data_IF_800358079397
#
_entry.id   IF_800358079397
#
_cell.length_a   1.000
_cell.length_b   1.000
_cell.length_c   1.000
_cell.angle_alpha   90.00
_cell.angle_beta   90.00
_cell.angle_gamma   90.00
#
_symmetry.space_group_name_H-M   'P 1'
#
loop_
_entity.id
_entity.type
_entity.pdbx_description
1 polymer ?
#
# COMPACT_ATOMS: atom_id res chain seq x y z
N UNK A 1 -46.37 47.78 22.56
CA UNK A 1 -45.91 46.62 23.12
C UNK A 1 -45.05 46.00 21.49
N UNK A 2 -43.83 46.07 21.98
CA UNK A 2 -42.86 45.71 20.49
C UNK A 2 -42.13 44.64 20.97
N UNK A 3 -42.45 42.98 20.43
CA UNK A 3 -41.71 41.77 21.11
C UNK A 3 -40.82 41.66 19.97
N UNK A 4 -39.11 41.40 20.71
CA UNK A 4 -38.30 41.62 19.76
C UNK A 4 -37.67 40.54 19.70
N UNK A 5 -37.87 39.28 18.61
CA UNK A 5 -37.51 37.80 18.42
C UNK A 5 -36.23 38.23 18.22
N UNK A 6 -35.50 37.18 19.27
CA UNK A 6 -34.46 37.04 18.93
C UNK A 6 -33.84 35.83 18.19
N UNK A 7 -33.61 35.50 17.16
CA UNK A 7 -32.74 33.76 16.35
C UNK A 7 -31.91 33.74 16.77
N UNK A 8 -31.48 33.17 18.14
CA UNK A 8 -30.08 32.36 17.81
C UNK A 8 -29.89 31.10 17.08
N UNK A 9 -29.05 30.97 16.43
CA UNK A 9 -28.53 29.64 15.58
C UNK A 9 -27.27 28.96 15.90
N UNK A 10 -27.84 27.81 16.31
CA UNK A 10 -26.62 26.91 17.07
C UNK A 10 -26.08 26.04 16.42
N UNK A 11 -24.55 26.52 15.61
CA UNK A 11 -24.24 25.76 15.00
C UNK A 11 -23.13 24.07 15.53
N UNK A 12 -24.01 23.19 15.71
CA UNK A 12 -23.14 22.46 15.85
C UNK A 12 -22.18 21.92 15.17
N UNK A 13 -21.27 22.02 15.48
CA UNK A 13 -19.68 21.71 15.21
C UNK A 13 -19.83 20.55 15.44
N UNK A 14 -19.80 18.94 14.93
CA UNK A 14 -19.20 17.58 15.19
C UNK A 14 -18.16 17.82 15.67
N UNK A 15 -17.42 17.57 16.70
CA UNK A 15 -15.42 17.45 16.28
C UNK A 15 -15.34 16.11 16.53
N UNK A 16 -15.48 15.43 15.33
CA UNK A 16 -15.20 13.93 15.26
C UNK A 16 -13.62 13.90 15.30
N UNK A 17 -13.05 13.72 16.53
CA UNK A 17 -11.73 12.93 16.59
C UNK A 17 -11.66 12.02 16.56
N UNK A 18 -10.74 11.71 15.47
CA UNK A 18 -9.94 10.31 15.03
C UNK A 18 -9.13 9.99 16.07
N UNK A 19 -9.17 8.82 16.51
CA UNK A 19 -7.65 8.63 16.83
C UNK A 19 -6.64 8.61 16.17
N UNK A 20 -5.91 9.75 16.05
CA UNK A 20 -4.84 9.82 15.17
C UNK A 20 -4.01 8.77 15.62
N UNK A 21 -3.76 7.72 14.85
CA UNK A 21 -2.91 6.54 14.46
C UNK A 21 -2.12 6.41 13.56
N UNK A 22 -1.56 8.17 13.54
CA UNK A 22 -0.34 8.36 12.94
C UNK A 22 0.94 8.39 13.26
N UNK A 23 2.16 7.49 12.46
CA UNK A 23 3.09 7.14 13.20
C UNK A 23 4.02 7.33 11.43
N UNK A 24 5.46 7.64 12.15
CA UNK A 24 6.93 8.07 10.82
C UNK A 24 7.84 6.92 11.52
N UNK A 25 8.57 6.41 10.38
CA UNK A 25 9.63 5.89 10.36
C UNK A 25 11.05 6.15 9.52
N UNK A 26 11.57 6.80 10.55
CA UNK A 26 12.78 7.31 9.90
C UNK A 26 13.66 6.75 9.75
N UNK A 27 14.03 5.26 9.16
CA UNK A 27 14.40 4.18 9.63
C UNK A 27 13.36 2.71 10.13
N UNK A 28 14.00 1.79 10.91
CA UNK A 28 13.11 0.49 11.10
C UNK A 28 13.57 -0.22 12.28
N UNK A 29 15.27 0.62 12.98
CA UNK A 29 15.86 -0.25 13.84
C UNK A 29 15.00 -0.34 15.22
N UNK A 30 14.10 0.80 15.19
CA UNK A 30 13.28 0.99 16.49
C UNK A 30 11.59 0.70 16.22
N UNK A 31 11.50 0.21 15.31
CA UNK A 31 9.85 -0.08 14.25
C UNK A 31 9.29 -0.52 15.44
N UNK A 32 9.57 -1.76 16.00
CA UNK A 32 9.07 -2.48 16.47
C UNK A 32 8.16 -3.92 15.80
N UNK A 33 8.26 -3.47 14.20
CA UNK A 33 7.70 -4.39 13.19
C UNK A 33 7.12 -5.90 13.60
N UNK A 34 6.11 -6.25 13.17
CA UNK A 34 5.82 -7.66 13.23
C UNK A 34 6.10 -7.89 11.70
N UNK A 35 7.69 -8.80 11.94
CA UNK A 35 8.31 -9.29 10.60
C UNK A 35 8.20 -10.79 10.68
N UNK A 36 7.64 -11.13 9.44
CA UNK A 36 7.86 -13.38 9.13
C UNK A 36 8.30 -13.38 7.79
N UNK A 37 8.37 -14.55 6.98
CA UNK A 37 9.05 -15.29 6.18
C UNK A 37 10.67 -14.74 6.52
N UNK A 38 10.71 -14.30 5.45
CA UNK A 38 12.42 -13.71 5.29
C UNK A 38 12.85 -11.87 5.60
N UNK A 39 11.54 -11.42 6.21
CA UNK A 39 11.79 -10.46 6.02
C UNK A 39 13.07 -10.01 7.71
N UNK A 40 13.94 -9.02 7.20
CA UNK A 40 15.06 -8.69 8.18
C UNK A 40 15.19 -7.25 8.36
N UNK A 41 15.14 -6.18 9.94
CA UNK A 41 16.35 -5.09 9.56
C UNK A 41 17.12 -5.15 9.15
N UNK A 42 18.25 -4.71 8.32
CA UNK A 42 19.64 -4.66 8.20
C UNK A 42 20.39 -3.59 9.32
N UNK A 43 21.34 -3.56 9.35
CA UNK A 43 21.94 -2.97 10.61
C UNK A 43 21.92 -1.48 10.21
N UNK A 44 22.24 -1.43 9.48
CA UNK A 44 21.53 0.46 8.62
C UNK A 44 20.61 0.63 8.60
N UNK A 45 19.47 0.07 9.01
CA UNK A 45 17.92 0.55 9.56
C UNK A 45 17.17 0.48 8.44
N UNK A 46 17.51 -0.39 7.46
CA UNK A 46 16.14 -0.15 6.13
C UNK A 46 15.51 -2.07 6.66
N UNK A 47 13.88 -1.92 6.47
CA UNK A 47 13.34 -2.82 6.09
C UNK A 47 13.53 -4.00 5.06
N UNK A 48 14.57 -4.86 5.00
CA UNK A 48 14.50 -5.66 3.68
C UNK A 48 13.91 -6.93 3.80
N UNK A 49 12.66 -6.41 3.13
CA UNK A 49 11.13 -7.86 2.77
C UNK A 49 12.11 -8.94 2.22
N UNK A 50 12.51 -9.14 1.29
CA UNK A 50 13.58 -10.20 0.76
C UNK A 50 14.52 -9.94 0.01
N UNK A 51 15.30 -10.90 -0.05
CA UNK A 51 17.11 -11.58 -0.38
C UNK A 51 16.61 -12.22 -1.73
N UNK A 52 17.99 -12.33 -1.90
CA UNK A 52 18.31 -13.47 -3.28
C UNK A 52 17.85 -14.98 -3.11
N UNK A 53 17.75 -15.38 -2.08
CA UNK A 53 16.33 -16.52 -1.96
C UNK A 53 15.26 -16.74 -2.47
N UNK A 54 15.61 -18.02 -3.74
CA UNK A 54 14.55 -18.43 -4.54
C UNK A 54 13.37 -18.37 -4.02
N UNK A 55 11.79 -18.06 -4.63
CA UNK A 55 11.08 -18.16 -4.49
C UNK A 55 10.36 -18.40 -2.58
N UNK A 56 10.71 -17.36 -1.97
CA UNK A 56 10.54 -16.72 -0.41
C UNK A 56 9.45 -15.43 -0.60
N UNK A 57 9.36 -15.06 0.90
CA UNK A 57 8.45 -14.19 0.92
C UNK A 57 8.72 -13.52 2.25
N UNK A 58 8.42 -12.00 2.83
CA UNK A 58 8.23 -11.42 3.91
C UNK A 58 7.62 -10.38 4.00
N UNK A 59 7.34 -10.49 5.25
CA UNK A 59 6.06 -9.30 5.61
C UNK A 59 6.55 -8.25 6.92
N UNK A 60 6.86 -7.15 6.48
CA UNK A 60 6.86 -6.30 7.72
C UNK A 60 4.77 -5.34 7.87
N UNK A 61 4.59 -6.00 8.89
CA UNK A 61 3.33 -5.08 9.67
C UNK A 61 3.23 -4.42 10.81
N UNK A 62 2.96 -3.57 10.97
CA UNK A 62 3.03 -2.29 11.96
C UNK A 62 1.92 -3.07 13.11
N UNK A 63 2.59 -2.86 14.16
CA UNK A 63 2.25 -3.95 15.42
C UNK A 63 1.06 -3.74 15.98
N UNK A 64 0.82 -2.54 16.15
CA UNK A 64 -0.88 -2.90 16.45
C UNK A 64 -1.90 -2.63 15.59
N UNK A 65 -3.33 -2.50 15.83
CA UNK A 65 -4.28 -2.60 14.72
C UNK A 65 -4.94 -1.91 14.54
N UNK A 66 -5.11 -1.52 13.39
CA UNK A 66 -5.62 -0.05 12.78
C UNK A 66 -6.90 -0.12 12.51
N UNK A 67 -7.92 0.64 13.27
CA UNK A 67 -9.74 0.64 12.77
C UNK A 67 -9.71 1.43 11.89
N UNK A 68 -10.29 1.06 10.49
CA UNK A 68 -10.30 1.80 9.45
C UNK A 68 -12.00 1.97 9.32
N UNK A 69 -13.02 0.98 10.14
CA UNK A 69 -14.56 0.87 9.93
C UNK A 69 -15.36 1.49 11.22
N UNK A 70 -15.72 2.10 11.41
CA UNK A 70 -16.39 2.50 12.68
C UNK A 70 -18.37 1.63 12.15
N UNK A 71 -18.72 0.77 12.92
CA UNK A 71 -19.54 -0.58 13.01
C UNK A 71 -20.81 0.96 13.42
N UNK A 72 -20.57 1.33 14.41
CA UNK A 72 -21.87 2.32 14.51
C UNK A 72 -22.11 3.36 13.37
N UNK A 73 -21.45 4.12 13.15
CA UNK A 73 -21.58 5.03 11.99
C UNK A 73 -21.54 4.33 10.74
N UNK A 74 -21.31 3.55 10.39
CA UNK A 74 -20.93 2.51 8.99
C UNK A 74 -19.92 3.27 8.30
N UNK A 75 -19.05 4.21 8.45
CA UNK A 75 -18.38 5.50 7.74
C UNK A 75 -17.13 4.32 7.86
N UNK A 76 -16.15 4.85 6.88
CA UNK A 76 -14.73 4.31 6.60
C UNK A 76 -13.87 5.49 6.58
N UNK A 77 -12.92 5.37 7.74
CA UNK A 77 -11.75 6.57 7.80
C UNK A 77 -11.15 6.68 6.57
N UNK A 78 -10.61 8.17 6.46
CA UNK A 78 -9.66 8.33 5.38
C UNK A 78 -7.93 8.02 6.08
N UNK A 79 -7.26 7.60 4.96
CA UNK A 79 -6.03 7.30 5.59
C UNK A 79 -4.97 7.67 4.33
N UNK A 80 -3.83 7.80 4.42
CA UNK A 80 -2.84 8.48 3.86
C UNK A 80 -1.44 7.49 4.26
N UNK A 81 -1.00 6.76 3.48
CA UNK A 81 0.55 6.70 3.54
C UNK A 81 1.42 7.17 2.32
N UNK A 82 3.32 6.84 2.82
CA UNK A 82 4.06 7.39 1.81
C UNK A 82 5.27 6.56 2.80
N UNK A 83 5.93 5.96 1.47
CA UNK A 83 7.46 5.35 1.57
C UNK A 83 8.21 5.23 0.39
N UNK A 84 9.25 5.32 1.19
CA UNK A 84 9.93 5.25 -0.03
C UNK A 84 10.67 3.59 -0.13
N UNK A 85 10.98 3.36 -1.50
CA UNK A 85 11.54 1.26 -1.60
C UNK A 85 12.34 1.45 -2.82
N UNK A 86 12.89 0.77 -2.42
CA UNK A 86 13.59 0.42 -3.93
C UNK A 86 13.80 -1.24 -4.29
N UNK A 87 13.67 -1.79 -5.75
CA UNK A 87 13.51 -3.16 -5.71
C UNK A 87 14.85 -3.01 -7.00
N UNK A 88 15.80 -4.11 -5.74
CA UNK A 88 17.07 -4.28 -6.45
C UNK A 88 17.49 -5.99 -6.84
N UNK A 89 17.05 -6.11 -8.39
CA UNK A 89 16.84 -7.67 -9.07
C UNK A 89 18.94 -8.06 -8.86
N UNK A 90 18.54 -9.40 -8.56
CA UNK A 90 20.21 -10.06 -8.48
C UNK A 90 20.48 -9.86 -9.87
N UNK A 91 20.03 -10.49 -10.93
CA UNK A 91 20.30 -10.06 -12.13
C UNK A 91 19.31 -9.14 -13.29
N UNK A 92 19.97 -8.25 -14.15
CA UNK A 92 19.11 -7.03 -14.76
C UNK A 92 18.22 -7.30 -15.23
N UNK A 93 17.68 -8.90 -15.73
CA UNK A 93 16.47 -9.16 -16.85
C UNK A 93 15.96 -10.34 -15.58
N UNK A 94 16.43 -10.88 -14.54
CA UNK A 94 15.64 -11.55 -13.83
C UNK A 94 15.45 -11.35 -12.14
N UNK A 95 14.02 -10.23 -11.73
CA UNK A 95 14.12 -9.70 -10.89
C UNK A 95 13.19 -10.79 -10.26
N UNK A 96 12.64 -10.06 -8.79
CA UNK A 96 12.11 -10.53 -8.24
C UNK A 96 10.14 -10.30 -8.73
N UNK A 97 9.12 -10.52 -7.77
CA UNK A 97 7.93 -10.83 -8.45
C UNK A 97 7.22 -9.05 -8.16
N UNK A 98 7.46 -8.70 -7.10
CA UNK A 98 6.99 -7.47 -6.91
C UNK A 98 7.27 -6.74 -5.57
N UNK A 99 6.41 -5.98 -4.77
CA UNK A 99 6.02 -5.64 -3.07
C UNK A 99 4.81 -4.81 -3.27
N UNK A 100 4.17 -5.18 -1.97
CA UNK A 100 3.04 -4.79 -2.11
C UNK A 100 2.59 -4.20 -0.45
N UNK A 101 1.66 -2.96 -0.80
CA UNK A 101 1.42 -2.03 0.85
C UNK A 101 0.15 -2.90 1.12
N UNK A 102 0.10 -3.46 2.11
CA UNK A 102 -1.41 -4.44 2.36
C UNK A 102 -2.20 -3.97 3.68
N UNK A 103 -3.29 -4.37 3.31
CA UNK A 103 -4.35 -3.62 4.65
C UNK A 103 -4.82 -5.15 4.86
N UNK A 104 -4.93 -5.84 5.78
CA UNK A 104 -5.12 -6.77 6.42
C UNK A 104 -6.06 -7.36 7.76
N UNK A 105 -7.31 -7.86 7.95
CA UNK A 105 -7.19 -8.04 8.90
C UNK A 105 -6.54 -9.24 10.25
N UNK A 106 -5.29 -10.01 9.73
CA UNK A 106 -4.35 -10.36 10.37
C UNK A 106 -2.95 -10.32 9.99
N UNK A 107 -2.31 -9.85 10.32
CA UNK A 107 -0.70 -9.88 10.08
C UNK A 107 0.06 -11.58 10.01
N UNK A 108 1.12 -11.18 8.97
CA UNK A 108 2.00 -12.32 8.35
C UNK A 108 1.15 -13.08 7.28
N UNK A 109 -0.50 -13.03 6.95
CA UNK A 109 -0.89 -13.68 5.78
C UNK A 109 -0.42 -14.99 5.91
N UNK A 110 -0.90 -15.89 6.41
CA UNK A 110 -0.50 -17.36 7.15
C UNK A 110 -1.13 -17.98 5.34
N UNK A 111 -0.14 -19.37 5.25
CA UNK A 111 -0.46 -19.98 3.96
C UNK A 111 -0.78 -19.13 2.76
N UNK A 112 -0.07 -17.50 2.70
CA UNK A 112 -0.24 -16.72 1.29
C UNK A 112 1.44 -18.08 0.27
N UNK A 113 1.54 -17.77 -0.68
CA UNK A 113 2.49 -18.26 -1.56
C UNK A 113 3.48 -17.22 -2.13
N UNK A 114 4.80 -17.90 -2.21
CA UNK A 114 5.89 -16.35 -2.42
C UNK A 114 5.40 -16.24 -4.58
N UNK A 115 6.61 -15.46 -5.14
CA UNK A 115 6.88 -15.79 -6.72
C UNK A 115 5.45 -14.63 -7.12
N UNK A 116 4.74 -15.12 -7.47
CA UNK A 116 3.49 -14.13 -8.29
C UNK A 116 2.20 -14.36 -7.77
N UNK A 117 2.27 -14.78 -6.57
CA UNK A 117 1.33 -14.60 -5.68
C UNK A 117 1.91 -13.20 -4.53
N UNK A 118 2.88 -12.92 -4.66
CA UNK A 118 2.78 -11.61 -3.93
C UNK A 118 3.04 -11.43 -2.40
N UNK A 119 3.09 -12.88 -2.03
CA UNK A 119 2.87 -12.91 -0.18
C UNK A 119 1.71 -12.34 0.37
N UNK A 120 0.64 -12.18 -0.70
CA UNK A 120 -0.72 -11.89 -0.22
C UNK A 120 -1.84 -12.57 -0.06
N UNK A 121 -2.06 -14.19 -1.11
CA UNK A 121 -2.76 -15.28 -1.46
C UNK A 121 -2.04 -16.27 -2.02
N UNK A 122 -2.84 -17.90 -1.73
CA UNK A 122 -2.27 -18.93 -2.38
C UNK A 122 -3.50 -19.05 -3.79
N UNK A 123 -3.76 -20.16 -4.38
CA UNK A 123 -3.97 -21.09 -4.97
C UNK A 123 -5.62 -20.78 -5.24
N UNK A 124 -6.17 -21.22 -3.45
CA UNK A 124 -7.15 -21.41 -3.00
C UNK A 124 -8.14 -20.30 -2.52
N UNK A 125 -7.53 -18.77 -1.94
CA UNK A 125 -8.15 -18.21 -1.49
C UNK A 125 -8.18 -16.75 -2.18
N UNK A 126 -6.98 -16.89 -3.54
CA UNK A 126 -7.57 -15.44 -4.67
C UNK A 126 -8.27 -15.33 -5.00
N UNK A 127 -8.92 -14.21 -5.26
CA UNK A 127 -10.83 -14.02 -5.29
C UNK A 127 -11.41 -14.23 -4.55
N UNK A 128 -11.20 -14.83 -3.04
CA UNK A 128 -12.05 -14.55 -1.77
C UNK A 128 -12.56 -13.45 -1.37
N UNK A 129 -13.89 -13.48 -1.38
CA UNK A 129 -13.91 -11.75 -0.23
C UNK A 129 -14.16 -12.46 0.69
N UNK A 130 -14.38 -13.17 1.48
CA UNK A 130 -13.95 -13.06 2.97
C UNK A 130 -12.57 -13.18 3.57
N UNK A 131 -11.47 -13.02 2.53
CA UNK A 131 -9.66 -12.56 2.70
C UNK A 131 -9.86 -11.14 3.70
N UNK A 132 -10.77 -10.46 2.97
CA UNK A 132 -10.96 -9.15 3.46
C UNK A 132 -9.24 -8.08 3.12
N UNK A 133 -8.51 -8.61 2.37
CA UNK A 133 -7.28 -8.05 2.27
C UNK A 133 -7.24 -7.25 1.23
N UNK A 134 -6.52 -6.01 1.24
CA UNK A 134 -6.40 -4.80 0.16
C UNK A 134 -4.96 -4.92 0.23
N UNK A 135 -4.79 -4.38 -1.36
CA UNK A 135 -3.11 -4.47 -1.96
C UNK A 135 -3.02 -3.11 -2.60
N UNK A 136 -1.87 -2.44 -2.68
CA UNK A 136 -1.25 -1.58 -3.57
C UNK A 136 0.20 -2.42 -3.95
N UNK A 137 -0.35 -2.79 -5.30
CA UNK A 137 0.89 -3.74 -5.98
C UNK A 137 1.97 -2.86 -6.98
N UNK A 138 3.24 -3.12 -6.49
CA UNK A 138 3.93 -2.41 -7.26
C UNK A 138 4.94 -3.94 -8.28
N UNK A 139 4.13 -4.31 -9.05
CA UNK A 139 4.79 -5.88 -9.77
C UNK A 139 5.37 -5.49 -10.98
N UNK A 140 6.47 -6.21 -10.67
CA UNK A 140 7.41 -6.72 -11.89
C UNK A 140 7.64 -7.75 -12.63
N UNK A 141 6.78 -8.44 -12.83
CA UNK A 141 6.48 -9.46 -13.63
C UNK A 141 5.16 -9.81 -14.14
N UNK A 142 5.21 -9.78 -15.52
CA UNK A 142 3.46 -10.25 -16.19
C UNK A 142 3.57 -11.70 -16.00
N UNK A 143 2.22 -11.92 -15.00
CA UNK A 143 1.88 -13.16 -14.92
C UNK A 143 0.14 -13.03 -15.62
N UNK A 144 0.14 -13.73 -16.75
CA UNK A 144 -1.23 -13.67 -17.49
C UNK A 144 -2.31 -14.50 -16.76
N UNK A 145 -2.26 -15.06 -16.06
CA UNK A 145 -3.43 -15.93 -15.01
C UNK A 145 -4.28 -15.05 -14.02
N UNK A 146 -3.45 -13.64 -13.62
CA UNK A 146 -3.52 -12.27 -12.96
C UNK A 146 -4.02 -11.23 -13.53
N UNK A 147 -4.37 -11.51 -15.46
CA UNK A 147 -4.69 -10.23 -16.19
C UNK A 147 -3.51 -9.21 -16.26
N UNK A 148 -2.58 -9.22 -15.58
CA UNK A 148 -1.43 -8.26 -15.74
C UNK A 148 -1.22 -7.60 -17.04
N UNK A 149 -1.44 -6.26 -17.18
CA UNK A 149 -1.08 -5.25 -18.35
C UNK A 149 0.53 -5.52 -18.97
N UNK A 150 1.13 -5.43 -17.96
CA UNK A 150 2.65 -5.44 -18.05
C UNK A 150 3.43 -6.19 -17.26
N UNK A 151 4.45 -6.26 -17.82
CA UNK A 151 5.78 -6.46 -16.68
C UNK A 151 5.98 -5.39 -15.62
N UNK A 152 5.68 -4.35 -15.33
CA UNK A 152 5.92 -3.31 -14.40
C UNK A 152 5.03 -2.49 -14.60
N UNK A 153 4.19 -2.56 -13.14
CA UNK A 153 2.75 -1.81 -13.15
C UNK A 153 2.56 -1.31 -11.65
N UNK A 154 1.60 -0.89 -11.57
CA UNK A 154 1.02 -0.39 -9.94
C UNK A 154 -0.43 -0.98 -10.31
N UNK A 155 -0.54 -2.01 -9.27
CA UNK A 155 -1.83 -2.14 -9.20
C UNK A 155 -2.83 -2.16 -7.83
N UNK A 156 -4.19 -2.12 -7.93
CA UNK A 156 -4.86 -2.14 -6.79
C UNK A 156 -5.94 -3.56 -6.75
N UNK A 157 -5.59 -4.23 -5.45
CA UNK A 157 -6.13 -5.49 -5.04
C UNK A 157 -6.78 -5.33 -4.64
N UNK A 158 -8.18 -6.04 -4.52
CA UNK A 158 -9.04 -6.15 -3.63
C UNK A 158 -9.34 -7.68 -3.36
N UNK A 159 -8.94 -8.24 -2.58
CA UNK A 159 -8.93 -10.04 -2.24
C UNK A 159 -8.74 -10.69 -3.18
N UNK A 160 -8.32 -10.23 -4.26
CA UNK A 160 -7.41 -10.82 -6.02
C UNK A 160 -6.61 -10.10 -6.53
N UNK A 161 -5.26 -11.29 -6.91
CA UNK A 161 -4.57 -10.78 -7.81
C UNK A 161 -4.91 -10.12 -8.87
N UNK A 162 -5.88 -10.42 -9.20
CA UNK A 162 -6.82 -9.59 -10.23
C UNK A 162 -6.62 -8.22 -10.03
N UNK A 163 -5.92 -7.39 -10.32
CA UNK A 163 -6.55 -6.04 -9.42
C UNK A 163 -7.48 -5.17 -10.29
N UNK A 164 -8.13 -4.76 -9.60
CA UNK A 164 -9.25 -3.66 -9.66
C UNK A 164 -9.12 -2.54 -10.78
N UNK A 165 -7.63 -2.16 -10.63
CA UNK A 165 -7.14 -1.19 -11.49
C UNK A 165 -5.84 -0.89 -11.66
N UNK A 166 -5.29 -1.01 -12.73
CA UNK A 166 -3.82 -0.86 -12.84
C UNK A 166 -3.06 -0.03 -13.65
N UNK A 167 -2.36 0.40 -13.77
CA UNK A 167 -1.50 1.46 -14.69
C UNK A 167 -0.36 1.04 -15.03
N UNK A 168 0.27 1.26 -15.98
CA UNK A 168 2.08 1.00 -16.65
C UNK A 168 2.98 1.66 -15.70
N UNK A 169 3.84 1.82 -14.74
CA UNK A 169 4.71 2.27 -13.59
C UNK A 169 5.04 3.08 -14.14
N UNK A 170 5.20 4.24 -13.73
CA UNK A 170 5.19 5.72 -13.97
C UNK A 170 4.60 6.71 -13.47
N UNK A 171 5.34 7.98 -14.03
CA UNK A 171 4.53 9.50 -13.09
C UNK A 171 4.53 10.42 -14.64
N UNK A 172 3.35 11.17 -13.82
CA UNK A 172 3.13 12.64 -15.07
C UNK A 172 4.22 13.93 -14.48
N UNK A 173 4.78 14.05 -15.52
CA UNK A 173 5.88 15.84 -15.12
C UNK A 173 5.09 17.00 -15.14
N UNK A 174 5.70 17.75 -15.01
CA UNK A 174 4.64 19.18 -14.61
C UNK A 174 4.46 20.21 -15.95
N UNK A 175 4.98 18.92 -17.02
CA UNK A 175 4.14 19.15 -18.93
C UNK A 175 2.66 18.31 -18.63
N UNK A 176 2.79 17.70 -17.74
CA UNK A 176 1.63 16.67 -18.69
C UNK A 176 2.21 15.30 -19.21
N UNK A 177 3.45 15.08 -19.14
CA UNK A 177 3.62 13.87 -20.22
C UNK A 177 4.24 12.83 -19.13
N UNK A 178 3.75 11.55 -19.35
CA UNK A 178 3.72 10.35 -18.66
C UNK A 178 5.50 9.82 -18.85
N UNK A 179 6.15 9.60 -17.58
CA UNK A 179 7.38 9.22 -17.70
C UNK A 179 7.58 7.93 -17.75
N UNK A 180 7.67 6.42 -17.98
CA UNK A 180 8.07 5.57 -17.40
C UNK A 180 8.86 5.37 -16.57
N UNK A 181 8.80 4.54 -15.58
CA UNK A 181 9.53 4.20 -14.26
C UNK A 181 9.92 2.67 -14.36
N UNK A 182 10.93 1.58 -14.33
CA UNK A 182 11.02 0.60 -14.36
C UNK A 182 11.66 0.72 -12.55
N UNK A 183 10.41 -0.01 -12.11
CA UNK A 183 10.48 -0.55 -10.36
C UNK A 183 11.08 -1.35 -10.12
N UNK A 184 12.03 -1.96 -10.92
CA UNK A 184 13.02 -2.91 -10.54
C UNK A 184 14.86 -2.36 -10.92
N UNK A 185 14.46 -1.13 -11.31
CA UNK A 185 15.96 -0.13 -11.65
C UNK A 185 16.72 0.12 -10.74
N UNK A 186 16.59 -0.57 -9.20
CA UNK A 186 17.29 -0.47 -8.10
C UNK A 186 17.84 0.83 -7.57
N UNK A 187 17.00 2.02 -8.30
CA UNK A 187 16.99 3.64 -7.71
C UNK A 187 15.52 3.85 -7.09
N UNK A 188 16.13 4.34 -5.76
CA UNK A 188 14.86 5.05 -4.80
C UNK A 188 13.82 5.84 -5.84
N UNK A 189 12.71 4.88 -5.32
CA UNK A 189 11.21 5.85 -5.72
C UNK A 189 10.71 5.83 -4.62
N UNK A 190 9.44 6.99 -4.68
CA UNK A 190 8.60 6.92 -3.58
C UNK A 190 6.80 6.86 -4.04
N UNK A 191 6.21 6.18 -3.26
CA UNK A 191 4.85 6.15 -3.42
C UNK A 191 4.30 6.90 -2.70
N UNK A 192 2.62 7.43 -2.76
CA UNK A 192 2.18 7.89 -2.10
C UNK A 192 0.54 7.25 -2.07
N UNK A 193 -0.22 6.69 -0.91
CA UNK A 193 -1.39 6.33 -0.96
C UNK A 193 -2.33 6.90 -0.07
N UNK A 194 -3.48 6.97 -1.03
CA UNK A 194 -4.38 8.22 -0.19
C UNK A 194 -5.64 7.66 -0.44
N UNK A 195 -6.40 7.50 0.62
CA UNK A 195 -8.02 6.70 0.68
C UNK A 195 -8.84 8.07 0.92
N UNK A 196 -9.73 8.75 0.78
CA UNK A 196 -11.25 9.33 0.67
C UNK A 196 -12.42 8.89 1.02
N UNK A 197 -11.89 8.03 2.45
CA UNK A 197 -13.36 7.80 3.00
C UNK A 197 -14.77 8.10 2.41
N UNK A 198 -15.15 9.67 2.31
CA UNK A 198 -16.49 10.37 1.93
C UNK A 198 -16.68 9.89 0.57
N UNK A 199 -15.23 10.41 -0.26
CA UNK A 199 -15.43 10.23 -2.07
C UNK A 199 -15.49 8.35 -1.92
N UNK A 200 -15.03 7.46 -1.33
CA UNK A 200 -14.06 5.94 -1.53
C UNK A 200 -13.52 6.06 -2.80
N UNK A 201 -12.86 7.10 -2.42
CA UNK A 201 -11.51 7.41 -3.97
C UNK A 201 -10.36 6.79 -3.44
N UNK A 202 -9.26 6.26 -3.95
CA UNK A 202 -7.96 5.48 -3.58
C UNK A 202 -7.10 6.27 -4.56
N UNK A 203 -6.22 7.17 -4.37
CA UNK A 203 -5.15 7.82 -5.39
C UNK A 203 -3.81 7.22 -5.15
N UNK A 204 -3.23 6.55 -6.21
CA UNK A 204 -2.07 6.30 -5.84
C UNK A 204 -0.75 6.87 -6.63
N UNK A 205 0.05 7.82 -6.38
CA UNK A 205 0.88 8.47 -6.81
C UNK A 205 2.35 7.58 -6.85
N UNK A 206 3.12 7.68 -7.84
CA UNK A 206 4.38 6.67 -7.32
C UNK A 206 5.55 8.10 -8.61
N UNK A 207 6.81 8.01 -7.68
CA UNK A 207 7.44 8.85 -8.22
C UNK A 207 9.08 8.67 -8.14
N UNK A 208 10.50 9.07 -8.77
CA UNK A 208 11.45 8.64 -8.12
C UNK A 208 11.88 9.58 -7.04
N UNK A 209 12.58 9.51 -6.00
CA UNK A 209 13.09 10.41 -5.18
C UNK A 209 13.97 11.63 -5.72
N UNK A 210 14.74 12.15 -6.41
CA UNK A 210 15.17 12.67 -7.25
C UNK A 210 14.18 13.83 -7.53
N UNK A 211 13.23 13.33 -8.06
CA UNK A 211 11.83 14.63 -8.64
C UNK A 211 11.49 15.08 -7.57
N UNK A 212 11.35 15.20 -5.94
CA UNK A 212 10.72 15.88 -4.99
C UNK A 212 12.32 16.60 -4.27
N UNK A 213 11.83 17.96 -4.93
CA UNK A 213 12.45 18.84 -3.87
C UNK A 213 12.00 20.06 -4.77
#
# INVERSE_FOLDING_TARGET
MFLRHVFMLFFHVTLVASEDNSFIYNGFQSSHLYLDGIAELTTNGLLKLTNDTERDKGHGFYPNPIVFKNTSSESVSSFSTTFLFAIIPQYANIGGHGIVFVISPTKGLPDSLPSQYLGLFNDSNSGNSSNHVFGVELDTRQNFEFDDINDNHVGIDINDLKSADSTPAGYYDGYGQFKDLSLSSGYPMQVWIEYDGVKKKIDVTLAPMSVGC
#
